data_IF_910817522902
#
_entry.id   IF_910817522902
#
_cell.length_a   1.000
_cell.length_b   1.000
_cell.length_c   1.000
_cell.angle_alpha   90.00
_cell.angle_beta   90.00
_cell.angle_gamma   90.00
#
_symmetry.space_group_name_H-M   'P 1'
#
loop_
_entity.id
_entity.type
_entity.pdbx_description
1 polymer ?
#
# COMPACT_ATOMS: atom_id res chain seq x y z
N UNK A 1 -11.48 -4.85 -29.54
CA UNK A 1 -12.44 -3.37 -30.60
C UNK A 1 -13.56 -3.19 -29.43
N UNK A 2 -14.80 -3.79 -28.62
CA UNK A 2 -15.60 -3.81 -28.21
C UNK A 2 -15.04 -3.43 -26.77
N UNK A 3 -13.95 -4.11 -26.10
CA UNK A 3 -13.53 -3.72 -24.21
C UNK A 3 -12.87 -2.59 -24.68
N UNK A 4 -12.26 -2.13 -25.80
CA UNK A 4 -11.43 -0.78 -26.00
C UNK A 4 -12.31 0.00 -25.94
N UNK A 5 -13.26 0.29 -26.73
CA UNK A 5 -14.36 1.19 -27.14
C UNK A 5 -15.26 1.77 -25.02
N UNK A 6 -15.54 0.55 -24.42
CA UNK A 6 -15.54 0.63 -23.54
C UNK A 6 -14.99 1.41 -22.26
N UNK A 7 -13.87 0.90 -22.31
CA UNK A 7 -12.52 1.93 -21.70
C UNK A 7 -12.16 3.15 -22.00
N UNK A 8 -12.40 3.92 -23.27
CA UNK A 8 -12.41 4.94 -24.09
C UNK A 8 -13.96 5.86 -23.29
N UNK A 9 -14.89 5.02 -23.74
CA UNK A 9 -16.03 6.06 -23.48
C UNK A 9 -16.46 5.93 -22.32
N UNK A 10 -16.00 5.56 -20.96
CA UNK A 10 -16.10 5.43 -19.55
C UNK A 10 -14.66 6.44 -19.27
N UNK A 11 -13.77 7.10 -19.84
CA UNK A 11 -13.08 8.02 -19.23
C UNK A 11 -13.60 9.12 -20.08
N UNK A 12 -14.01 9.15 -21.00
CA UNK A 12 -14.75 10.45 -21.91
C UNK A 12 -15.42 10.79 -21.05
N UNK A 13 -16.40 9.81 -20.37
CA UNK A 13 -17.63 10.61 -19.91
C UNK A 13 -18.21 10.82 -18.45
N UNK A 14 -16.70 10.19 -17.48
CA UNK A 14 -16.48 10.21 -16.16
C UNK A 14 -15.31 10.40 -15.57
N UNK A 15 -14.36 9.69 -16.52
CA UNK A 15 -13.11 9.60 -14.94
C UNK A 15 -11.94 10.24 -15.78
N UNK A 16 -12.20 10.72 -16.78
CA UNK A 16 -11.63 11.92 -17.52
C UNK A 16 -10.42 11.16 -18.33
N UNK A 17 -10.00 11.87 -19.16
CA UNK A 17 -9.03 11.25 -20.21
C UNK A 17 -7.62 11.80 -19.79
N UNK A 18 -7.76 12.50 -18.61
CA UNK A 18 -6.36 13.22 -18.23
C UNK A 18 -6.21 12.11 -16.82
N UNK A 19 -4.20 11.86 -17.26
CA UNK A 19 -4.08 10.77 -16.00
C UNK A 19 -3.99 11.53 -14.82
N UNK A 20 -4.58 13.19 -14.46
CA UNK A 20 -4.41 13.28 -13.22
C UNK A 20 -5.41 13.15 -12.48
N UNK A 21 -5.13 12.80 -10.98
CA UNK A 21 -6.40 12.62 -10.08
C UNK A 21 -7.17 14.16 -9.27
N UNK A 22 -8.37 14.28 -9.61
CA UNK A 22 -8.71 15.45 -9.24
C UNK A 22 -8.64 15.61 -7.93
N UNK A 23 -8.14 17.16 -7.57
CA UNK A 23 -7.47 17.38 -5.88
C UNK A 23 -8.55 18.98 -5.48
N UNK A 24 -8.98 18.33 -4.76
CA UNK A 24 -9.90 19.43 -3.48
C UNK A 24 -8.61 20.47 -2.64
N UNK A 25 -9.22 21.37 -2.59
CA UNK A 25 -8.60 22.44 -1.74
C UNK A 25 -8.79 22.71 0.04
N UNK A 26 -9.83 21.18 0.21
CA UNK A 26 -10.12 21.35 1.76
C UNK A 26 -11.06 20.21 1.61
N UNK A 27 -11.56 19.47 2.68
CA UNK A 27 -12.91 18.33 2.87
C UNK A 27 -14.05 18.92 2.07
N UNK A 28 -14.68 17.85 1.33
CA UNK A 28 -15.95 18.32 1.02
C UNK A 28 -17.09 17.98 2.11
N UNK A 29 -18.36 18.87 1.45
CA UNK A 29 -19.21 18.01 2.53
C UNK A 29 -19.90 16.64 2.14
N UNK A 30 -20.38 15.70 3.44
CA UNK A 30 -20.52 14.68 2.60
C UNK A 30 -21.25 14.14 1.72
N UNK A 31 -22.28 14.83 1.41
CA UNK A 31 -23.39 15.02 0.24
C UNK A 31 -22.60 15.10 -1.08
N UNK A 32 -21.26 16.13 -1.03
CA UNK A 32 -20.94 16.30 -1.97
C UNK A 32 -19.69 14.99 -2.45
N UNK A 33 -19.00 14.32 -1.56
CA UNK A 33 -18.21 13.38 -1.43
C UNK A 33 -19.02 12.09 -1.93
N UNK A 34 -20.09 11.71 -1.65
CA UNK A 34 -21.07 10.63 -1.94
C UNK A 34 -21.57 10.58 -3.41
N UNK A 35 -22.02 11.86 -3.67
CA UNK A 35 -22.45 12.00 -5.20
C UNK A 35 -20.91 11.81 -6.22
N UNK A 36 -20.15 12.83 -5.68
CA UNK A 36 -19.21 13.30 -6.99
C UNK A 36 -18.22 12.26 -7.05
N UNK A 37 -17.90 11.27 -5.83
CA UNK A 37 -16.77 10.35 -5.81
C UNK A 37 -17.21 8.70 -5.46
N UNK A 38 -18.08 8.98 -3.99
CA UNK A 38 -17.98 7.32 -4.27
C UNK A 38 -19.25 6.97 -5.08
N UNK A 39 -20.38 7.64 -5.44
CA UNK A 39 -21.15 6.93 -6.40
C UNK A 39 -20.74 6.86 -7.65
N UNK A 40 -20.31 7.42 -8.30
CA UNK A 40 -19.03 7.72 -9.14
C UNK A 40 -17.95 6.74 -9.13
N UNK A 41 -17.66 6.28 -8.58
CA UNK A 41 -16.15 5.34 -8.25
C UNK A 41 -15.03 5.79 -8.79
N UNK A 42 -14.71 7.20 -8.10
CA UNK A 42 -13.74 8.56 -9.00
C UNK A 42 -12.73 8.23 -7.64
N UNK A 43 -11.53 8.92 -7.44
CA UNK A 43 -10.53 9.16 -7.11
C UNK A 43 -10.34 10.36 -6.85
N UNK A 44 -9.96 10.87 -5.40
CA UNK A 44 -9.75 12.02 -5.48
C UNK A 44 -8.64 12.45 -4.26
N UNK A 45 -7.76 13.58 -4.44
CA UNK A 45 -6.71 14.11 -3.32
C UNK A 45 -7.69 15.37 -2.99
N UNK A 46 -7.51 15.33 -1.45
CA UNK A 46 -8.01 16.09 -0.53
C UNK A 46 -6.92 17.29 0.38
N UNK A 47 -6.88 18.26 -0.18
CA UNK A 47 -5.63 18.62 0.48
C UNK A 47 -5.97 19.29 1.57
N UNK A 48 -4.99 19.18 2.56
CA UNK A 48 -5.22 20.11 3.72
C UNK A 48 -5.86 18.96 4.84
N UNK A 49 -6.33 17.67 4.74
CA UNK A 49 -7.34 17.19 5.62
C UNK A 49 -7.52 16.68 6.72
N UNK A 50 -6.21 16.58 7.15
CA UNK A 50 -5.49 16.51 8.26
C UNK A 50 -4.02 17.47 9.20
N UNK A 51 -4.19 18.20 8.85
CA UNK A 51 -3.42 19.52 9.17
C UNK A 51 -3.61 19.87 10.25
N UNK A 52 -4.78 19.41 11.16
CA UNK A 52 -5.27 19.02 12.50
C UNK A 52 -4.95 18.37 13.70
N UNK A 53 -4.65 17.14 12.80
CA UNK A 53 -3.53 15.62 13.54
C UNK A 53 -2.36 16.43 14.44
N UNK A 54 -1.83 15.98 15.37
CA UNK A 54 -0.77 16.61 16.13
C UNK A 54 0.51 15.77 15.02
N UNK A 55 0.13 14.69 14.94
CA UNK A 55 0.70 13.58 13.98
C UNK A 55 1.73 14.26 12.40
N UNK A 56 1.15 15.66 12.23
CA UNK A 56 1.54 15.98 11.02
C UNK A 56 2.79 16.69 11.31
N UNK A 57 3.01 17.08 12.36
CA UNK A 57 4.26 17.63 13.15
C UNK A 57 4.94 16.55 14.16
N UNK A 58 4.34 15.80 14.88
CA UNK A 58 5.10 14.69 15.99
C UNK A 58 5.69 13.52 15.21
N UNK A 59 5.30 13.26 13.85
CA UNK A 59 5.61 12.20 13.49
C UNK A 59 6.72 12.14 12.32
N UNK A 60 7.54 13.22 12.45
CA UNK A 60 8.70 13.49 11.55
C UNK A 60 9.83 13.60 12.61
N UNK A 61 9.77 13.15 13.61
CA UNK A 61 10.62 12.93 14.74
C UNK A 61 10.46 11.38 15.20
N UNK A 62 11.58 10.70 14.44
CA UNK A 62 11.71 9.09 14.63
C UNK A 62 12.24 8.98 16.64
N UNK A 63 12.58 9.69 16.98
CA UNK A 63 12.68 9.58 18.37
C UNK A 63 11.48 9.71 19.20
N UNK A 64 10.47 10.49 19.23
CA UNK A 64 9.46 10.88 19.45
C UNK A 64 8.22 9.55 19.11
N UNK A 65 8.47 9.20 17.85
CA UNK A 65 7.60 7.47 17.26
C UNK A 65 8.32 6.76 18.44
N UNK A 66 9.37 6.38 18.68
CA UNK A 66 9.98 5.57 19.38
C UNK A 66 9.94 5.61 20.95
N UNK A 67 9.38 6.65 21.49
CA UNK A 67 9.25 7.08 22.56
C UNK A 67 7.87 7.05 22.83
N UNK A 68 7.18 7.25 22.12
CA UNK A 68 5.52 7.08 22.61
C UNK A 68 5.21 5.36 22.02
N UNK A 69 5.33 5.24 20.87
CA UNK A 69 4.94 3.61 20.28
C UNK A 69 5.41 2.78 20.97
N UNK A 70 6.74 3.25 21.80
CA UNK A 70 7.54 1.88 22.56
C UNK A 70 6.69 1.42 23.64
N UNK A 71 5.40 2.63 24.05
CA UNK A 71 4.80 2.43 25.38
C UNK A 71 4.72 3.17 26.59
N UNK A 72 5.89 4.02 26.34
CA UNK A 72 6.39 5.87 27.44
C UNK A 72 6.66 5.54 28.96
N UNK A 73 7.92 4.95 28.66
CA UNK A 73 8.61 5.06 30.01
C UNK A 73 9.97 4.49 30.19
N UNK A 74 10.92 5.32 30.50
CA UNK A 74 12.35 4.59 30.15
C UNK A 74 12.85 3.98 31.25
N UNK A 75 12.12 2.96 31.58
CA UNK A 75 12.56 1.68 32.95
C UNK A 75 12.14 0.59 33.02
N UNK A 76 11.59 0.16 31.77
CA UNK A 76 11.31 -1.23 31.63
C UNK A 76 11.17 -1.73 29.95
N UNK A 77 12.10 -2.31 29.24
CA UNK A 77 12.03 -2.29 28.09
C UNK A 77 11.55 -3.96 27.69
N UNK A 78 10.66 -4.35 28.63
CA UNK A 78 9.79 -5.61 29.06
C UNK A 78 8.49 -5.36 28.26
N UNK A 79 8.03 -4.18 28.49
CA UNK A 79 6.75 -3.68 28.24
C UNK A 79 6.39 -2.82 26.63
N UNK A 80 7.12 -2.83 26.44
CA UNK A 80 7.31 -2.27 24.72
C UNK A 80 6.12 -3.02 23.93
N UNK A 81 5.24 -2.41 23.35
CA UNK A 81 4.29 -3.08 22.35
C UNK A 81 5.65 -3.63 20.77
N UNK A 82 4.92 -4.85 21.14
CA UNK A 82 5.68 -5.91 19.72
C UNK A 82 4.75 -5.45 18.48
N UNK A 83 5.02 -4.88 17.29
CA UNK A 83 4.37 -4.38 16.19
C UNK A 83 5.28 -6.17 15.23
N UNK A 84 3.81 -5.90 13.92
CA UNK A 84 4.20 -6.66 12.67
C UNK A 84 4.92 -6.26 11.84
N UNK A 85 5.98 -6.64 11.53
CA UNK A 85 6.88 -5.95 10.54
C UNK A 85 7.06 -7.04 9.17
N UNK A 86 7.25 -6.94 8.30
CA UNK A 86 6.55 -7.71 7.18
C UNK A 86 8.23 -7.42 6.54
N UNK A 87 9.74 -8.60 6.73
CA UNK A 87 10.44 -8.08 5.69
C UNK A 87 10.54 -9.08 4.26
N UNK A 88 11.68 -8.58 3.22
CA UNK A 88 11.42 -9.42 2.47
C UNK A 88 12.65 -8.81 1.51
N UNK A 89 12.96 -9.55 0.78
CA UNK A 89 14.65 -9.17 0.11
C UNK A 89 15.06 -8.49 -0.30
N UNK A 90 13.56 -7.69 -1.40
CA UNK A 90 13.59 -6.20 -2.17
C UNK A 90 12.92 -5.74 -1.90
N UNK A 91 12.56 -5.57 -1.01
CA UNK A 91 11.17 -4.44 -0.74
C UNK A 91 9.79 -4.78 -0.92
N UNK A 92 9.53 -5.67 -1.79
CA UNK A 92 7.83 -6.01 -2.57
C UNK A 92 7.65 -7.35 -1.86
N UNK A 93 6.85 -6.95 -1.32
CA UNK A 93 6.09 -7.96 -0.72
C UNK A 93 4.35 -8.35 -1.03
N UNK A 94 4.06 -9.46 -1.18
CA UNK A 94 2.76 -10.12 -1.95
C UNK A 94 2.70 -9.61 -3.55
N UNK A 95 3.59 -10.23 -3.59
CA UNK A 95 4.22 -9.85 -5.23
C UNK A 95 4.38 -11.33 -6.01
N UNK A 96 4.70 -11.72 -7.75
CA UNK A 96 4.95 -11.98 -7.92
C UNK A 96 6.35 -12.49 -8.38
N UNK A 97 7.32 -13.39 -8.09
CA UNK A 97 8.30 -13.97 -8.39
C UNK A 97 8.66 -15.12 -8.84
N UNK A 98 9.87 -15.52 -9.12
CA UNK A 98 10.30 -16.72 -9.33
C UNK A 98 10.10 -17.69 -8.50
N UNK A 99 9.49 -19.03 -9.07
CA UNK A 99 9.48 -20.54 -7.90
C UNK A 99 10.76 -20.70 -7.73
N UNK A 100 10.20 -21.32 -6.04
CA UNK A 100 11.81 -21.96 -5.77
C UNK A 100 12.22 -23.56 -6.60
N UNK A 101 10.55 -24.48 -7.43
CA UNK A 101 10.88 -25.23 -7.69
C UNK A 101 11.01 -25.36 -9.05
N UNK A 102 10.75 -24.28 -9.65
CA UNK A 102 11.20 -24.04 -11.23
C UNK A 102 11.31 -22.60 -11.62
N UNK A 103 12.89 -21.67 -11.97
CA UNK A 103 12.73 -20.49 -11.97
C UNK A 103 12.43 -19.68 -13.10
N UNK A 104 12.09 -20.58 -14.20
CA UNK A 104 11.07 -20.30 -15.94
C UNK A 104 9.41 -19.71 -14.95
N UNK A 105 8.92 -20.38 -13.87
CA UNK A 105 7.60 -19.85 -13.67
C UNK A 105 7.58 -19.09 -12.73
N UNK A 106 6.55 -18.40 -11.93
CA UNK A 106 6.42 -17.33 -11.25
C UNK A 106 5.76 -18.08 -10.07
N UNK A 107 5.53 -17.87 -8.89
CA UNK A 107 4.57 -18.13 -8.03
C UNK A 107 4.21 -16.45 -6.60
N UNK A 108 3.35 -16.42 -6.42
CA UNK A 108 2.54 -15.27 -5.46
C UNK A 108 3.55 -15.29 -3.78
N UNK A 109 4.46 -14.44 -3.98
CA UNK A 109 5.57 -14.62 -2.52
C UNK A 109 4.99 -13.05 -1.59
N UNK A 110 4.57 -14.22 -0.27
CA UNK A 110 3.93 -13.13 0.65
C UNK A 110 5.21 -13.21 1.62
N UNK A 111 5.74 -11.84 2.43
CA UNK A 111 6.37 -11.57 3.33
C UNK A 111 6.92 -12.70 3.96
N UNK A 112 7.91 -12.38 5.05
CA UNK A 112 8.43 -13.36 6.08
C UNK A 112 7.51 -12.11 7.24
N UNK A 113 6.80 -12.22 7.78
CA UNK A 113 6.78 -11.88 8.68
C UNK A 113 6.78 -11.76 10.18
N UNK A 114 7.53 -10.52 11.18
CA UNK A 114 8.20 -10.96 12.54
C UNK A 114 7.88 -9.88 13.03
N UNK A 115 7.37 -10.21 14.73
CA UNK A 115 6.67 -9.56 15.21
C UNK A 115 8.11 -8.77 16.39
N UNK A 116 8.39 -7.81 16.37
CA UNK A 116 9.17 -7.06 17.31
C UNK A 116 9.25 -5.89 17.88
N UNK A 117 9.95 -5.03 18.96
CA UNK A 117 9.42 -4.30 19.48
C UNK A 117 9.75 -2.51 18.62
N UNK A 118 8.38 -1.85 19.02
CA UNK A 118 8.54 -0.72 17.56
C UNK A 118 9.33 -0.02 17.38
N UNK A 119 10.46 0.31 18.45
CA UNK A 119 11.39 1.24 17.96
C UNK A 119 12.46 0.57 17.48
N UNK A 120 12.89 -0.95 17.52
CA UNK A 120 13.74 -1.59 17.01
C UNK A 120 12.86 -1.60 15.53
N UNK A 121 11.67 -2.34 15.04
CA UNK A 121 10.81 -2.12 14.13
C UNK A 121 11.34 -0.82 12.73
N UNK A 122 10.80 0.18 13.42
CA UNK A 122 11.42 1.88 13.27
C UNK A 122 13.20 2.22 12.47
N UNK A 123 13.80 1.62 13.33
CA UNK A 123 15.29 1.48 12.79
C UNK A 123 15.48 0.91 11.87
N UNK A 124 15.09 -0.32 11.83
CA UNK A 124 15.16 -1.21 10.41
C UNK A 124 14.79 -0.62 9.28
N UNK A 125 13.37 -0.13 9.58
CA UNK A 125 12.97 0.16 8.26
C UNK A 125 13.47 1.57 8.08
N UNK A 126 14.27 2.65 8.77
CA UNK A 126 14.65 3.37 8.69
C UNK A 126 16.06 3.35 7.86
N UNK A 127 17.04 2.51 7.94
CA UNK A 127 18.42 1.74 7.93
C UNK A 127 18.38 0.65 7.03
N UNK A 128 16.84 0.34 6.48
CA UNK A 128 17.04 -0.76 5.24
C UNK A 128 17.66 0.25 4.20
N UNK A 129 18.03 0.07 3.24
CA UNK A 129 18.74 -0.18 2.22
C UNK A 129 19.25 -0.98 0.92
N UNK A 130 19.59 -0.58 0.05
CA UNK A 130 19.83 -1.72 -1.31
C UNK A 130 20.92 -3.17 -0.74
N UNK A 131 21.90 -2.79 -0.08
CA UNK A 131 22.51 -3.43 1.10
C UNK A 131 22.33 -4.26 2.23
N UNK A 132 21.19 -4.00 2.22
CA UNK A 132 20.77 -4.68 3.62
C UNK A 132 20.49 -6.30 3.22
N UNK A 133 20.32 -6.83 3.87
CA UNK A 133 20.36 -8.00 4.19
C UNK A 133 18.42 -8.38 3.74
N UNK A 134 17.92 -7.23 4.30
CA UNK A 134 16.20 -7.04 3.93
C UNK A 134 15.81 -5.82 3.84
N UNK A 135 14.58 -5.37 3.31
CA UNK A 135 14.05 -4.60 3.48
C UNK A 135 12.94 -4.76 4.30
N UNK A 136 12.90 -3.70 5.78
CA UNK A 136 11.93 -3.90 6.16
C UNK A 136 10.62 -3.07 6.10
N UNK A 137 8.89 -3.18 6.19
CA UNK A 137 7.61 -2.33 6.09
C UNK A 137 7.07 -2.85 7.04
N UNK A 138 6.55 -1.58 7.92
CA UNK A 138 5.19 -1.86 8.93
C UNK A 138 3.94 -1.54 7.44
N UNK A 139 3.84 -2.70 7.21
CA UNK A 139 2.29 -2.96 6.08
C UNK A 139 1.37 -3.87 6.97
N UNK A 140 1.37 -4.16 8.01
CA UNK A 140 0.24 -5.54 8.66
C UNK A 140 -1.21 -4.68 8.36
N UNK A 141 -1.65 -5.11 7.45
CA UNK A 141 -3.15 -4.23 7.91
C UNK A 141 -4.01 -5.30 8.93
N UNK A 142 -5.55 -4.89 8.99
CA UNK A 142 -6.28 -5.52 9.69
C UNK A 142 -6.64 -5.53 10.87
N UNK A 143 -6.65 -3.59 11.38
CA UNK A 143 -7.13 -2.82 12.13
C UNK A 143 -5.74 -2.85 12.96
N UNK A 144 -4.52 -2.66 12.43
CA UNK A 144 -2.98 -2.78 12.94
C UNK A 144 -2.99 -1.32 13.84
N UNK A 145 -3.57 -0.45 13.49
CA UNK A 145 -3.28 0.99 14.02
C UNK A 145 -3.49 0.70 15.83
N UNK A 146 -5.16 -0.16 15.70
CA UNK A 146 -5.81 0.18 17.15
C UNK A 146 -5.27 -1.18 18.01
N UNK A 147 -4.64 -2.09 17.09
CA UNK A 147 -4.16 -3.31 18.08
C UNK A 147 -2.82 -2.99 18.59
N UNK A 148 -2.35 -2.57 17.30
CA UNK A 148 -0.86 -2.54 17.55
C UNK A 148 -0.03 -1.46 18.03
N UNK A 149 -0.42 -0.24 17.49
CA UNK A 149 0.12 1.11 17.78
C UNK A 149 -1.18 2.38 18.85
N UNK A 150 -1.71 1.92 19.31
CA UNK A 150 -2.15 2.58 20.48
C UNK A 150 -2.35 3.43 21.12
N UNK A 151 -1.17 3.96 21.38
CA UNK A 151 -0.30 4.61 22.31
C UNK A 151 -0.05 5.99 21.34
N UNK A 152 -0.16 5.29 19.93
CA UNK A 152 -0.31 6.82 19.06
C UNK A 152 -1.77 7.38 18.72
N UNK A 153 -2.69 6.74 19.53
CA UNK A 153 -3.87 6.73 18.37
C UNK A 153 -4.99 8.39 19.07
N UNK A 154 -3.86 9.42 20.12
CA UNK A 154 -4.30 10.86 20.94
C UNK A 154 -3.65 11.63 19.23
N UNK A 155 -2.96 11.12 18.57
CA UNK A 155 -2.10 12.24 17.56
C UNK A 155 -2.93 12.62 16.13
N UNK A 156 -4.01 11.50 16.02
CA UNK A 156 -4.39 11.14 14.71
C UNK A 156 -6.21 11.09 15.45
N UNK A 157 -6.81 11.65 14.09
CA UNK A 157 -8.71 10.99 14.74
C UNK A 157 -8.82 9.67 14.15
N UNK A 158 -9.76 8.96 15.05
CA UNK A 158 -10.41 7.51 14.74
C UNK A 158 -10.80 7.38 13.64
N UNK A 159 -11.41 8.43 12.84
CA UNK A 159 -12.10 8.28 11.79
C UNK A 159 -12.44 9.62 11.25
N UNK A 160 -12.35 9.65 9.73
CA UNK A 160 -12.65 10.63 8.84
C UNK A 160 -14.37 11.20 9.20
N UNK A 161 -14.62 12.35 9.46
CA UNK A 161 -15.93 12.50 10.00
C UNK A 161 -17.14 12.89 8.90
N UNK A 162 -16.31 13.33 8.13
CA UNK A 162 -17.53 14.01 6.44
C UNK A 162 -17.66 13.09 5.57
N UNK A 163 -16.22 11.60 5.77
CA UNK A 163 -16.74 10.57 5.28
C UNK A 163 -17.41 9.58 5.45
N UNK A 164 -17.51 9.43 6.67
CA UNK A 164 -18.46 8.39 8.10
C UNK A 164 -19.74 8.91 7.80
N UNK A 165 -20.06 10.17 7.93
CA UNK A 165 -20.98 10.84 7.39
C UNK A 165 -21.88 10.42 5.95
N UNK A 166 -20.73 10.59 4.94
CA UNK A 166 -21.45 10.36 3.58
C UNK A 166 -21.91 8.54 3.39
N UNK A 167 -20.85 7.81 4.05
CA UNK A 167 -20.91 6.56 3.37
C UNK A 167 -21.93 5.80 4.62
N UNK A 168 -22.65 6.59 6.08
CA UNK A 168 -23.20 5.92 6.88
C UNK A 168 -22.72 4.90 7.90
N UNK A 169 -21.52 4.97 7.68
CA UNK A 169 -20.82 3.82 8.68
C UNK A 169 -19.36 4.37 9.38
N UNK A 170 -18.51 3.98 10.35
CA UNK A 170 -17.49 3.86 10.82
C UNK A 170 -16.32 2.99 10.40
N UNK A 171 -15.20 3.54 9.87
CA UNK A 171 -13.79 2.52 9.27
C UNK A 171 -13.99 0.99 9.95
N UNK A 172 -13.98 -0.07 9.61
CA UNK A 172 -13.89 -1.21 9.66
C UNK A 172 -12.55 -1.64 10.53
N UNK A 173 -11.36 -1.24 9.90
CA UNK A 173 -10.19 -1.05 10.20
C UNK A 173 -9.71 0.38 9.91
N UNK A 174 -8.39 0.76 10.95
CA UNK A 174 -7.82 1.70 10.54
C UNK A 174 -6.15 1.30 10.73
N UNK A 175 -5.19 1.30 9.82
CA UNK A 175 -4.24 0.93 9.51
C UNK A 175 -3.04 2.00 9.84
N UNK A 176 -1.51 1.47 9.90
CA UNK A 176 -0.21 2.77 10.14
C UNK A 176 0.59 1.71 8.87
N UNK A 177 1.22 2.20 8.04
CA UNK A 177 2.16 2.14 7.18
C UNK A 177 3.16 2.90 7.25
N UNK A 178 4.41 2.45 7.83
CA UNK A 178 5.78 2.89 7.94
C UNK A 178 6.57 2.07 6.87
N UNK A 179 7.41 2.79 5.94
CA UNK A 179 8.27 2.24 5.24
C UNK A 179 9.24 2.90 4.15
N UNK A 180 9.50 3.03 3.24
CA UNK A 180 10.54 3.63 2.84
C UNK A 180 10.90 3.18 1.60
N UNK A 181 12.33 4.69 0.77
CA UNK A 181 11.75 3.87 -1.11
C UNK A 181 12.30 2.70 -1.56
N UNK A 182 12.24 1.51 -0.56
CA UNK A 182 12.61 0.43 -1.30
C UNK A 182 10.58 0.00 -1.13
N UNK A 183 10.30 0.23 -0.19
CA UNK A 183 8.75 -0.60 0.00
C UNK A 183 7.58 0.01 -1.02
N UNK A 184 7.33 -1.44 -1.78
CA UNK A 184 6.59 -1.26 -2.83
C UNK A 184 5.64 -2.35 -2.87
N UNK A 185 4.51 -1.98 -3.30
CA UNK A 185 3.13 -2.82 -3.17
C UNK A 185 2.33 -2.78 -4.64
N UNK A 186 2.74 -4.04 -4.93
CA UNK A 186 2.37 -4.65 -6.53
C UNK A 186 0.84 -4.00 -6.58
N UNK A 187 0.06 -4.30 -7.79
CA UNK A 187 -0.82 -4.14 -8.56
C UNK A 187 -1.86 -4.79 -7.86
N UNK A 188 -3.07 -4.71 -7.41
CA UNK A 188 -4.73 -5.24 -6.55
C UNK A 188 -5.38 -4.45 -6.47
N UNK A 189 -6.47 -4.91 -6.04
CA UNK A 189 -7.58 -4.19 -5.99
C UNK A 189 -8.22 -4.86 -4.11
N UNK A 190 -9.28 -3.79 -3.65
CA UNK A 190 -9.59 -4.04 -2.39
C UNK A 190 -11.06 -4.00 -2.66
N UNK A 191 -11.42 -4.66 -1.31
CA UNK A 191 -13.15 -4.36 -1.08
C UNK A 191 -13.67 -3.24 -0.53
N UNK A 192 -13.01 -2.28 0.00
CA UNK A 192 -13.12 -1.24 0.34
C UNK A 192 -12.83 0.16 -0.21
N UNK A 193 -13.59 0.96 1.02
CA UNK A 193 -13.45 2.49 0.48
C UNK A 193 -11.94 3.13 1.26
N UNK A 194 -11.27 3.22 0.26
CA UNK A 194 -9.86 3.89 1.46
C UNK A 194 -9.83 5.51 1.44
N UNK A 195 -9.55 5.93 2.66
CA UNK A 195 -9.05 6.80 2.94
C UNK A 195 -7.70 7.07 3.66
N UNK A 196 -6.66 7.19 2.42
CA UNK A 196 -5.34 7.21 2.20
C UNK A 196 -4.60 8.11 3.22
N UNK A 197 -4.42 8.70 4.24
CA UNK A 197 -3.86 9.85 4.47
C UNK A 197 -2.31 9.48 4.72
N UNK A 198 -1.64 10.54 4.15
CA UNK A 198 0.13 10.65 4.25
C UNK A 198 0.71 11.47 5.36
N UNK A 199 0.97 11.33 6.69
CA UNK A 199 1.60 12.07 7.41
C UNK A 199 2.52 12.86 6.75
N UNK A 200 3.18 11.88 6.98
CA UNK A 200 4.96 12.27 6.56
C UNK A 200 5.72 11.52 5.29
N UNK A 201 6.75 12.28 4.81
CA UNK A 201 6.97 11.92 3.41
C UNK A 201 5.84 11.93 2.29
N UNK A 202 5.94 11.17 1.15
CA UNK A 202 5.05 11.27 0.10
C UNK A 202 4.64 9.74 -0.13
N UNK A 203 3.35 9.37 -0.78
CA UNK A 203 3.50 8.46 -1.61
C UNK A 203 2.84 8.21 -2.75
N UNK A 204 3.61 7.51 -3.67
CA UNK A 204 3.41 7.18 -5.24
C UNK A 204 2.43 6.27 -5.14
N UNK A 205 1.11 6.81 -6.35
CA UNK A 205 0.15 6.08 -6.82
C UNK A 205 0.25 5.47 -8.22
N UNK A 206 -0.44 4.54 -8.43
CA UNK A 206 -0.35 3.87 -10.02
C UNK A 206 -2.64 3.43 -9.80
N UNK A 207 -3.02 3.97 -10.35
CA UNK A 207 -4.31 3.63 -10.15
C UNK A 207 -5.10 3.14 -12.00
N UNK A 208 -5.53 1.86 -11.77
CA UNK A 208 -6.47 1.84 -12.81
C UNK A 208 -8.20 1.76 -12.75
N UNK A 209 -8.99 2.35 -13.27
CA UNK A 209 -10.21 1.93 -12.64
C UNK A 209 -11.17 0.23 -12.78
N UNK A 210 -11.63 0.28 -12.07
CA UNK A 210 -12.11 -1.46 -12.90
C UNK A 210 -12.56 -1.47 -13.91
N UNK A 211 -12.93 -1.06 -14.38
CA UNK A 211 -12.84 -1.12 -16.53
C UNK A 211 -11.80 -1.49 -17.30
N UNK A 212 -10.72 -1.23 -16.19
CA UNK A 212 -9.36 -1.63 -16.67
C UNK A 212 -9.22 -3.32 -16.91
N UNK A 213 -9.70 -3.50 -15.23
CA UNK A 213 -8.82 -4.87 -14.70
C UNK A 213 -8.44 -5.96 -15.60
N UNK A 214 -9.43 -6.07 -17.30
CA UNK A 214 -8.19 -6.89 -18.25
C UNK A 214 -7.15 -6.71 -18.70
N UNK A 215 -6.89 -5.49 -18.33
CA UNK A 215 -5.12 -4.93 -18.60
C UNK A 215 -4.04 -5.53 -17.90
N UNK A 216 -4.83 -6.02 -16.49
CA UNK A 216 -3.66 -6.77 -15.16
C UNK A 216 -3.49 -7.78 -15.52
N UNK A 217 -3.99 -8.53 -16.75
CA UNK A 217 -3.45 -10.44 -16.86
C UNK A 217 -3.50 -10.86 -15.87
N UNK A 218 -5.04 -10.99 -14.60
CA UNK A 218 -4.97 -11.68 -13.28
C UNK A 218 -5.24 -13.42 -14.13
N UNK A 219 -4.08 -14.21 -13.20
CA UNK A 219 -3.65 -15.12 -13.24
C UNK A 219 -3.66 -15.97 -12.23
N UNK A 220 -3.74 -17.46 -11.55
CA UNK A 220 -3.87 -17.98 -10.49
C UNK A 220 -2.15 -18.76 -10.78
N UNK A 221 -1.65 -18.17 -9.06
CA UNK A 221 -0.39 -18.43 -9.13
C UNK A 221 -0.20 -19.42 -7.73
N UNK A 222 0.82 -20.30 -7.79
CA UNK A 222 0.95 -21.25 -6.75
C UNK A 222 1.68 -19.87 -5.35
N UNK A 223 0.90 -20.31 -3.95
CA UNK A 223 1.21 -19.19 -2.92
C UNK A 223 2.60 -19.64 -2.56
N UNK A 224 3.32 -18.83 -2.14
CA UNK A 224 4.91 -19.32 -1.29
C UNK A 224 5.29 -18.17 -0.21
N UNK A 225 5.83 -18.09 0.79
CA UNK A 225 6.25 -17.26 1.55
C UNK A 225 7.66 -17.40 2.18
N UNK A 226 8.22 -16.07 2.02
CA UNK A 226 9.43 -16.25 2.39
C UNK A 226 9.75 -16.16 3.83
N UNK A 227 10.86 -16.76 3.99
CA UNK A 227 11.58 -17.11 5.56
C UNK A 227 13.22 -16.60 5.94
N UNK A 228 12.74 -15.66 6.63
CA UNK A 228 14.41 -14.75 6.98
C UNK A 228 14.89 -15.46 8.16
N UNK A 229 16.32 -15.56 8.27
CA UNK A 229 17.21 -16.14 8.83
C UNK A 229 18.21 -15.38 9.63
N UNK A 230 18.25 -15.08 10.69
CA UNK A 230 19.02 -14.16 11.44
C UNK A 230 20.11 -14.73 11.43
N UNK A 231 20.52 -15.86 11.77
CA UNK A 231 21.73 -16.22 11.86
C UNK A 231 22.91 -16.51 10.46
N UNK A 232 21.95 -16.70 9.35
CA UNK A 232 22.91 -16.75 8.24
C UNK A 232 22.53 -15.23 7.56
N UNK A 233 21.41 -14.77 7.52
CA UNK A 233 21.52 -13.37 7.03
C UNK A 233 20.52 -13.75 5.63
N UNK A 234 20.03 -15.06 5.42
CA UNK A 234 19.70 -15.46 3.85
C UNK A 234 18.26 -15.37 3.82
N UNK A 235 17.26 -15.48 3.17
CA UNK A 235 16.03 -15.53 2.97
C UNK A 235 15.82 -16.89 1.90
N UNK A 236 14.94 -17.40 2.29
CA UNK A 236 14.47 -19.14 1.61
C UNK A 236 13.13 -18.62 1.26
N UNK A 237 13.19 -19.54 0.15
CA UNK A 237 11.23 -19.04 -0.43
C UNK A 237 10.61 -20.22 -0.46
N UNK A 238 9.13 -20.26 -0.06
CA UNK A 238 9.03 -21.91 -0.14
C UNK A 238 7.56 -22.01 -0.14
N UNK A 239 7.08 -22.94 -0.95
CA UNK A 239 5.45 -23.47 -1.52
C UNK A 239 4.91 -23.45 -0.18
N UNK A 240 3.26 -23.19 -0.02
CA UNK A 240 2.58 -23.49 1.42
C UNK A 240 2.19 -25.00 0.30
N UNK A 241 2.03 -25.39 1.64
CA UNK A 241 1.60 -27.23 1.87
C UNK A 241 0.02 -26.61 2.92
N UNK A 242 -0.84 -27.82 2.54
CA UNK A 242 -0.94 -27.80 0.91
C UNK A 242 -0.89 -27.00 0.31
N UNK A 243 -0.69 -26.94 -1.55
CA UNK A 243 -0.81 -26.10 -2.75
C UNK A 243 -2.16 -25.00 -2.28
N UNK A 244 -2.07 -23.66 -2.53
CA UNK A 244 -2.61 -22.52 -2.92
C UNK A 244 -2.51 -21.87 -4.11
N UNK A 245 -3.49 -21.37 -4.14
CA UNK A 245 -3.42 -20.38 -5.72
C UNK A 245 -4.16 -19.34 -5.34
N UNK A 246 -3.70 -17.94 -5.65
CA UNK A 246 -3.85 -16.87 -5.89
C UNK A 246 -3.92 -16.30 -7.17
N UNK A 247 -4.88 -15.68 -7.53
CA UNK A 247 -5.21 -14.97 -8.33
C UNK A 247 -4.45 -13.36 -8.44
N UNK A 248 -3.32 -13.34 -9.20
CA UNK A 248 -2.29 -11.68 -8.63
C UNK A 248 -2.64 -11.04 -10.24
N UNK A 249 -1.99 -9.65 -10.25
CA UNK A 249 -1.63 -9.27 -11.57
C UNK A 249 -0.49 -9.81 -11.83
N UNK A 250 -0.14 -9.98 -13.12
CA UNK A 250 1.06 -10.29 -13.70
C UNK A 250 1.81 -9.17 -14.24
N UNK A 251 1.28 -7.89 -14.49
CA UNK A 251 1.92 -6.76 -14.84
C UNK A 251 2.77 -6.38 -14.09
N UNK A 252 3.75 -5.80 -14.54
CA UNK A 252 4.86 -5.13 -14.02
C UNK A 252 4.94 -3.36 -14.69
N UNK A 253 3.93 -2.50 -13.69
CA UNK A 253 4.21 -1.24 -14.59
C UNK A 253 5.62 -0.55 -15.01
N UNK A 254 6.66 -0.80 -14.12
CA UNK A 254 7.81 -0.32 -14.50
C UNK A 254 8.85 -1.88 -14.83
N UNK A 255 8.61 -1.98 -15.70
CA UNK A 255 9.53 -3.30 -16.41
C UNK A 255 11.02 -2.56 -16.09
N UNK A 256 12.36 -3.28 -16.12
CA UNK A 256 13.64 -3.18 -16.24
C UNK A 256 14.03 -2.77 -17.88
N UNK A 257 14.95 -1.99 -17.84
CA UNK A 257 15.79 -1.93 -19.32
C UNK A 257 15.40 -2.74 -19.97
N UNK A 258 16.57 -4.06 -19.34
CA UNK A 258 16.66 -5.60 -20.38
C UNK A 258 15.39 -6.28 -20.16
N UNK A 259 14.07 -5.98 -19.46
CA UNK A 259 12.61 -6.83 -19.64
C UNK A 259 11.44 -5.86 -20.50
N UNK A 260 12.01 -4.62 -20.46
CA UNK A 260 10.67 -3.73 -21.29
C UNK A 260 10.15 -4.06 -22.30
N UNK A 261 11.12 -5.30 -23.93
CA UNK A 261 10.30 -5.61 -24.89
C UNK A 261 9.47 -6.52 -24.43
N UNK A 262 9.83 -7.92 -23.64
CA UNK A 262 9.09 -8.72 -23.68
C UNK A 262 8.24 -8.37 -22.99
N UNK A 263 8.14 -7.83 -21.70
CA UNK A 263 7.19 -7.16 -20.80
C UNK A 263 5.42 -6.14 -21.72
N UNK A 264 6.05 -5.89 -22.40
CA UNK A 264 5.13 -5.45 -23.62
C UNK A 264 5.11 -6.22 -24.55
N UNK A 265 5.90 -7.01 -24.81
CA UNK A 265 4.94 -8.03 -25.63
C UNK A 265 3.78 -8.95 -24.93
N UNK A 266 4.33 -9.16 -23.61
CA UNK A 266 3.59 -10.19 -22.86
C UNK A 266 2.42 -9.80 -22.74
N UNK A 267 2.24 -8.50 -22.41
CA UNK A 267 0.92 -7.53 -21.78
C UNK A 267 0.86 -6.36 -22.61
N UNK A 268 0.18 -6.48 -23.67
CA UNK A 268 0.19 -5.68 -24.70
C UNK A 268 -0.87 -4.53 -24.31
N UNK A 269 -2.16 -5.19 -23.83
CA UNK A 269 -3.43 -4.47 -23.60
C UNK A 269 -3.11 -3.39 -22.40
N UNK A 270 -2.02 -3.83 -21.32
CA UNK A 270 -1.59 -2.83 -20.38
C UNK A 270 -0.91 -1.60 -20.99
N UNK A 271 0.10 -2.10 -21.65
CA UNK A 271 1.17 -1.00 -22.52
C UNK A 271 0.37 0.28 -23.46
N UNK A 272 -0.54 -0.83 -24.76
CA UNK A 272 -0.89 0.17 -25.28
C UNK A 272 -2.24 0.62 -25.22
N UNK A 273 -3.00 0.16 -24.05
CA UNK A 273 -4.16 0.58 -23.46
C UNK A 273 -3.82 2.51 -22.83
N UNK A 274 -4.98 2.66 -22.44
CA UNK A 274 -4.85 4.26 -21.75
C UNK A 274 -4.08 4.49 -20.68
N UNK A 275 -3.47 6.02 -20.43
CA UNK A 275 -2.37 5.63 -19.19
C UNK A 275 -3.33 5.19 -17.71
N UNK A 276 -2.12 4.81 -17.10
CA UNK A 276 -3.04 4.80 -15.49
C UNK A 276 -2.91 6.09 -15.25
N UNK A 277 -4.20 6.06 -14.43
CA UNK A 277 -4.17 7.50 -13.53
C UNK A 277 -2.77 7.52 -12.64
N UNK A 278 -2.22 8.36 -11.98
CA UNK A 278 -0.93 8.88 -11.28
C UNK A 278 -0.92 10.09 -10.65
N UNK A 279 -0.43 9.88 -8.96
CA UNK A 279 -0.84 11.06 -8.25
C UNK A 279 -0.01 10.69 -7.18
N UNK A 280 0.59 11.83 -6.65
CA UNK A 280 1.44 11.90 -5.45
C UNK A 280 0.67 12.85 -4.39
N UNK A 281 0.60 11.57 -3.28
CA UNK A 281 0.28 12.79 -2.02
C UNK A 281 1.09 13.27 -1.21
N UNK A 282 1.32 14.23 -0.58
CA UNK A 282 2.15 14.71 0.73
C UNK A 282 1.55 14.82 1.80
N UNK A 283 2.75 14.86 2.81
CA UNK A 283 1.99 15.08 3.99
C UNK A 283 1.29 16.08 4.24
N UNK A 284 0.28 15.92 4.62
CA UNK A 284 -1.20 16.40 5.17
C UNK A 284 -2.13 16.28 3.87
N UNK A 285 -1.96 14.97 2.82
CA UNK A 285 -3.15 15.45 2.33
C UNK A 285 -3.79 13.80 2.54
N UNK A 286 -5.21 13.42 2.04
CA UNK A 286 -5.64 12.24 2.16
C UNK A 286 -5.80 11.95 0.41
N UNK A 287 -5.74 10.58 0.00
CA UNK A 287 -6.51 10.12 -1.37
C UNK A 287 -7.88 9.07 -0.65
N UNK A 288 -9.03 9.40 -1.41
CA UNK A 288 -9.84 8.54 -1.43
C UNK A 288 -9.77 7.89 -2.86
N UNK A 289 -9.36 6.23 -2.19
CA UNK A 289 -9.13 4.93 -3.51
C UNK A 289 -10.20 4.13 -3.48
#
# INVERSE_FOLDING_TARGET
MEIEKLWEEVRELSLGTSPEVERLEAAPSPIRFLRDFVSANKPCIISNATRHWPAITSWTDDAYLSRRGGGGGALDSSLGVDVSVHLTPHGRADALVPSPDDPSSLCFASPHVQRMPFPLALHHISHSNSNSSFVAYAQHQNDCFRSEYSALASDVDPHIPWASEALGCLPEAVNLWIGNHLSETSFHKDHYENIYAVVSGEKHFLLLPPTDLHRMYIRDYPAACFSYSHDTGEFALKLEKPLRYVPWCSVNPFPSPASRDTEISSFPLYFNGPKPFQCTLKAGEILYL
#
